data_IF_117882574410
#
_entry.id   IF_117882574410
#
_cell.length_a   1.000
_cell.length_b   1.000
_cell.length_c   1.000
_cell.angle_alpha   90.00
_cell.angle_beta   90.00
_cell.angle_gamma   90.00
#
_symmetry.space_group_name_H-M   'P 1'
#
loop_
_entity.id
_entity.type
_entity.pdbx_description
1 polymer ?
#
# COMPACT_ATOMS: atom_id res chain seq x y z
N UNK A 1 5.85 -12.42 -19.65
CA UNK A 1 6.37 -13.15 -18.43
C UNK A 1 5.47 -13.49 -17.59
N UNK A 2 5.22 -14.82 -17.02
CA UNK A 2 3.78 -15.76 -16.39
C UNK A 2 4.22 -14.79 -15.05
N UNK A 3 3.00 -14.16 -14.61
CA UNK A 3 2.50 -13.90 -13.33
C UNK A 3 2.21 -14.60 -12.19
N UNK A 4 3.45 -15.37 -12.04
CA UNK A 4 3.76 -16.28 -10.50
C UNK A 4 3.53 -16.17 -9.37
N UNK A 5 2.53 -15.53 -8.67
CA UNK A 5 2.16 -15.67 -7.50
C UNK A 5 2.08 -16.58 -6.54
N UNK A 6 2.90 -16.84 -5.73
CA UNK A 6 2.70 -18.72 -4.96
C UNK A 6 3.14 -18.19 -3.59
N UNK A 7 2.22 -18.98 -2.67
CA UNK A 7 2.38 -19.26 -1.37
C UNK A 7 2.42 -20.43 -1.11
N UNK A 8 3.54 -20.85 0.03
CA UNK A 8 3.92 -22.34 0.20
C UNK A 8 4.32 -22.01 1.52
N UNK A 9 4.36 -22.92 2.77
CA UNK A 9 4.61 -23.09 4.18
C UNK A 9 5.09 -23.71 3.97
N UNK A 10 6.88 -23.55 4.30
CA UNK A 10 7.91 -24.12 4.48
C UNK A 10 8.07 -25.30 5.36
N UNK A 11 7.89 -24.68 6.83
CA UNK A 11 7.81 -24.89 8.44
C UNK A 11 6.39 -24.56 9.02
N UNK A 12 6.44 -25.40 9.87
CA UNK A 12 5.24 -25.05 11.28
C UNK A 12 5.90 -25.80 11.89
N UNK A 13 5.64 -24.75 13.67
CA UNK A 13 5.86 -25.03 14.79
C UNK A 13 5.15 -26.20 15.04
N UNK A 14 5.69 -26.97 16.11
CA UNK A 14 4.95 -28.52 16.53
C UNK A 14 4.08 -28.23 17.53
N UNK A 15 4.16 -26.81 18.23
CA UNK A 15 3.61 -26.63 20.03
C UNK A 15 2.44 -25.34 19.65
N UNK A 16 2.52 -24.57 18.56
CA UNK A 16 1.48 -23.64 18.36
C UNK A 16 1.72 -23.29 16.95
N UNK A 17 0.71 -22.56 16.33
CA UNK A 17 -0.05 -21.96 14.87
C UNK A 17 1.52 -21.21 14.12
N UNK A 18 2.60 -20.76 14.99
CA UNK A 18 3.45 -20.09 14.15
C UNK A 18 4.15 -21.16 12.70
N UNK A 19 4.28 -20.31 11.88
CA UNK A 19 5.12 -20.81 10.27
C UNK A 19 5.84 -19.80 9.75
N UNK A 20 6.76 -20.52 8.78
CA UNK A 20 7.74 -19.86 8.20
C UNK A 20 7.10 -20.05 6.50
N UNK A 21 6.69 -18.93 5.85
CA UNK A 21 5.92 -19.19 4.36
C UNK A 21 6.56 -18.31 3.61
N UNK A 22 7.08 -18.96 2.27
CA UNK A 22 7.17 -18.30 0.84
C UNK A 22 6.53 -17.54 0.69
N UNK A 23 6.63 -16.61 -0.10
CA UNK A 23 5.81 -15.36 -1.09
C UNK A 23 6.74 -15.36 -2.32
N UNK A 24 6.52 -15.74 -3.37
CA UNK A 24 6.76 -15.89 -4.98
C UNK A 24 6.00 -14.63 -5.36
N UNK A 25 6.68 -13.33 -5.67
CA UNK A 25 6.22 -12.50 -6.30
C UNK A 25 7.04 -12.74 -7.81
N UNK A 26 6.36 -11.60 -8.93
CA UNK A 26 7.05 -11.21 -10.00
C UNK A 26 8.33 -10.34 -9.62
N UNK A 27 8.72 -10.22 -8.50
CA UNK A 27 9.95 -9.48 -8.74
C UNK A 27 10.68 -10.27 -7.70
N UNK A 28 10.15 -11.57 -7.18
CA UNK A 28 11.18 -12.20 -6.28
C UNK A 28 10.79 -12.92 -5.18
N UNK A 29 11.34 -13.03 -3.57
CA UNK A 29 10.60 -14.07 -3.11
C UNK A 29 10.54 -13.76 -1.59
N UNK A 30 10.02 -13.13 -0.34
CA UNK A 30 9.89 -13.16 0.96
C UNK A 30 9.60 -14.31 1.51
N UNK A 31 10.67 -14.54 2.38
CA UNK A 31 10.30 -15.79 3.29
C UNK A 31 10.22 -14.86 4.56
N UNK A 32 9.10 -15.26 5.23
CA UNK A 32 8.34 -15.01 6.73
C UNK A 32 8.83 -15.85 7.74
N UNK A 33 8.62 -15.12 8.39
CA UNK A 33 8.36 -13.30 9.60
C UNK A 33 9.71 -12.31 8.44
N UNK A 34 9.02 -11.58 8.12
CA UNK A 34 9.95 -10.86 7.11
C UNK A 34 9.38 -8.69 7.35
N UNK A 35 10.44 -8.11 8.07
CA UNK A 35 10.14 -6.63 8.37
C UNK A 35 9.98 -6.37 6.74
N UNK A 36 8.76 -5.26 6.92
CA UNK A 36 8.61 -4.53 5.71
C UNK A 36 8.88 -2.88 5.80
N UNK A 37 10.05 -2.59 5.70
CA UNK A 37 10.27 -0.77 5.81
C UNK A 37 9.60 0.04 4.71
N UNK A 38 8.80 1.02 5.51
CA UNK A 38 7.73 2.25 4.85
C UNK A 38 8.42 3.20 3.80
N UNK A 39 8.02 3.19 2.61
CA UNK A 39 8.54 4.21 1.26
C UNK A 39 7.49 4.63 1.15
N UNK A 40 6.43 5.53 1.81
CA UNK A 40 5.22 6.47 1.83
C UNK A 40 5.29 7.56 0.74
N UNK A 41 6.41 7.96 0.58
CA UNK A 41 6.50 8.61 -0.85
C UNK A 41 7.33 8.25 -1.92
N UNK A 42 7.74 6.98 -2.59
CA UNK A 42 7.99 5.96 -3.27
C UNK A 42 10.04 6.54 -2.75
N UNK A 43 9.92 6.54 -1.29
CA UNK A 43 10.85 6.24 -0.35
C UNK A 43 10.82 5.76 0.83
N UNK A 44 11.76 5.21 2.01
CA UNK A 44 12.05 5.08 2.86
C UNK A 44 13.26 6.48 3.60
N UNK A 45 12.27 6.73 4.46
CA UNK A 45 12.44 8.07 5.15
C UNK A 45 14.83 7.71 5.23
N UNK A 46 15.49 8.56 4.98
CA UNK A 46 17.21 8.75 5.51
C UNK A 46 17.69 6.95 5.02
N UNK A 47 17.04 6.17 3.88
CA UNK A 47 17.64 5.05 3.18
C UNK A 47 17.03 5.29 2.00
N UNK A 48 18.13 4.33 1.02
CA UNK A 48 18.49 4.70 -0.29
C UNK A 48 17.72 3.13 -0.53
N UNK A 49 17.68 2.41 -1.69
CA UNK A 49 17.48 1.44 -2.11
C UNK A 49 18.58 0.56 -2.32
N UNK A 50 19.72 0.71 -2.28
CA UNK A 50 20.89 0.16 -1.27
C UNK A 50 21.22 0.06 -0.33
N UNK A 51 21.25 0.85 0.63
CA UNK A 51 21.11 0.35 1.98
C UNK A 51 19.86 -0.54 2.48
N UNK A 52 18.45 -0.60 2.21
CA UNK A 52 17.70 -1.81 1.94
C UNK A 52 17.93 -2.62 1.88
N UNK A 53 19.19 -2.77 0.70
CA UNK A 53 19.56 -3.89 0.44
C UNK A 53 20.55 -4.67 1.20
N UNK A 54 21.74 -3.61 1.75
CA UNK A 54 22.71 -4.10 2.31
C UNK A 54 21.43 -4.70 4.10
N UNK A 55 20.52 -3.97 4.70
CA UNK A 55 19.66 -4.33 5.19
C UNK A 55 18.83 -5.77 5.24
N UNK A 56 19.26 -6.17 4.15
CA UNK A 56 18.60 -7.50 3.98
C UNK A 56 16.81 -7.29 3.59
N UNK A 57 16.40 -5.77 3.02
CA UNK A 57 14.85 -5.53 3.15
C UNK A 57 14.65 -6.96 2.29
N UNK A 58 13.37 -7.93 2.46
CA UNK A 58 12.84 -8.80 1.26
C UNK A 58 11.45 -7.95 0.21
N UNK A 59 11.10 -6.95 1.38
CA UNK A 59 9.93 -6.48 0.40
C UNK A 59 9.99 -4.93 1.07
N UNK A 60 9.59 -4.23 0.30
CA UNK A 60 8.77 -2.77 1.11
C UNK A 60 7.64 -2.41 0.58
N UNK A 61 7.01 -1.99 1.50
CA UNK A 61 5.72 -1.19 1.82
C UNK A 61 5.95 0.23 0.07
N UNK A 62 5.88 0.42 -1.07
CA UNK A 62 6.64 0.74 -1.92
C UNK A 62 5.75 1.81 -2.12
N UNK A 63 5.03 2.42 -1.49
CA UNK A 63 4.02 3.64 -1.87
C UNK A 63 2.37 3.69 -1.37
N UNK A 64 2.47 4.86 -0.73
CA UNK A 64 0.89 5.34 0.27
C UNK A 64 -0.22 5.54 -1.78
N UNK A 65 -1.01 4.89 -1.40
CA UNK A 65 -2.21 4.92 -2.77
C UNK A 65 -2.48 6.82 -2.98
N UNK A 66 -2.59 6.99 -1.62
CA UNK A 66 -3.26 8.71 -1.47
C UNK A 66 -1.80 9.33 -1.76
N UNK A 67 -0.92 9.38 -1.37
CA UNK A 67 0.10 9.90 -1.94
C UNK A 67 0.83 10.14 -2.84
N UNK A 68 0.75 8.94 -3.84
CA UNK A 68 1.19 8.61 -5.14
C UNK A 68 -0.11 9.34 -5.85
N UNK A 69 -1.18 9.44 -5.73
CA UNK A 69 -2.39 10.44 -6.34
C UNK A 69 -2.29 11.82 -6.17
N UNK A 70 -1.33 12.32 -5.22
CA UNK A 70 -1.36 13.89 -4.77
C UNK A 70 -0.19 14.01 -5.46
N UNK A 71 1.26 13.55 -5.28
CA UNK A 71 2.11 13.82 -5.93
C UNK A 71 3.15 12.62 -6.08
N UNK A 72 3.67 11.94 -7.31
CA UNK A 72 4.01 12.93 -8.19
C UNK A 72 2.61 12.32 -9.23
N UNK A 73 1.71 12.16 -8.81
CA UNK A 73 0.52 11.48 -9.78
C UNK A 73 1.37 10.10 -10.52
N UNK A 74 -0.32 9.19 -10.84
CA UNK A 74 -0.02 8.00 -11.59
C UNK A 74 0.64 8.49 -12.84
N UNK A 75 0.05 8.96 -13.38
CA UNK A 75 1.01 9.69 -14.88
C UNK A 75 2.24 9.06 -15.06
N UNK A 76 2.88 9.93 -14.14
CA UNK A 76 4.73 10.41 -14.00
C UNK A 76 5.20 9.15 -13.97
N UNK A 77 4.35 7.77 -12.98
CA UNK A 77 4.81 6.87 -12.29
C UNK A 77 5.09 5.72 -13.27
N UNK A 78 3.54 5.77 -14.03
CA UNK A 78 3.75 5.20 -15.38
C UNK A 78 4.03 5.51 -16.21
N UNK A 79 4.80 6.35 -16.43
CA UNK A 79 5.48 7.31 -17.78
C UNK A 79 7.17 6.29 -17.31
N UNK A 80 7.88 6.50 -16.54
CA UNK A 80 8.78 5.93 -15.87
C UNK A 80 8.79 4.10 -15.96
N UNK A 81 7.64 3.50 -16.27
CA UNK A 81 7.74 2.18 -16.05
C UNK A 81 7.16 1.39 -14.64
N UNK A 82 6.35 2.46 -13.62
CA UNK A 82 5.85 1.92 -12.49
C UNK A 82 6.06 2.39 -11.23
N UNK A 83 6.46 2.13 -10.09
CA UNK A 83 7.16 2.10 -8.66
C UNK A 83 8.37 1.63 -8.24
N UNK A 84 8.13 0.58 -9.18
CA UNK A 84 9.79 -0.34 -9.03
C UNK A 84 11.50 0.17 -9.76
N UNK A 85 10.61 0.66 -10.63
CA UNK A 85 11.67 1.85 -11.39
C UNK A 85 11.71 2.99 -11.12
N UNK A 86 10.21 4.30 -10.55
CA UNK A 86 10.46 5.12 -10.23
C UNK A 86 11.59 5.17 -8.66
N UNK A 87 11.14 4.00 -8.04
CA UNK A 87 12.10 4.10 -6.80
C UNK A 87 13.78 3.26 -7.36
N UNK A 88 13.80 2.84 -7.73
CA UNK A 88 15.44 2.33 -7.97
C UNK A 88 15.32 0.80 -7.34
N UNK A 89 13.97 0.06 -7.13
CA UNK A 89 13.77 -1.13 -6.36
C UNK A 89 13.67 -2.39 -6.94
N UNK A 90 13.77 -3.54 -6.89
CA UNK A 90 14.27 -4.31 -8.21
C UNK A 90 13.31 -5.85 -7.35
N UNK A 91 13.07 -5.55 -6.31
CA UNK A 91 12.46 -6.85 -4.98
C UNK A 91 10.90 -6.73 -5.01
N UNK A 92 10.46 -7.52 -3.95
CA UNK A 92 8.98 -7.71 -3.43
C UNK A 92 8.34 -6.42 -3.09
N UNK A 93 7.17 -5.70 -3.72
CA UNK A 93 6.56 -4.35 -3.29
C UNK A 93 5.16 -4.48 -2.86
N UNK A 94 4.65 -3.96 -1.91
CA UNK A 94 3.34 -3.55 -1.23
C UNK A 94 3.13 -2.44 -1.46
N UNK A 95 1.72 -2.45 -1.93
CA UNK A 95 1.38 -1.14 -1.52
C UNK A 95 -0.45 -0.99 -0.70
N UNK A 96 -0.38 0.31 -0.05
CA UNK A 96 -1.35 0.67 0.68
C UNK A 96 -2.93 0.82 0.00
N UNK A 97 -4.16 0.72 0.51
CA UNK A 97 -5.27 1.41 -0.18
C UNK A 97 -5.31 2.51 -0.05
N UNK A 98 -4.85 3.27 0.69
CA UNK A 98 -5.13 4.65 1.17
C UNK A 98 -6.26 4.98 1.99
N UNK A 99 -7.19 3.74 2.77
CA UNK A 99 -7.82 3.53 3.77
C UNK A 99 -7.65 4.46 4.79
N UNK A 100 -6.57 4.02 5.39
CA UNK A 100 -6.11 5.32 6.55
C UNK A 100 -6.05 6.59 6.82
N UNK A 101 -5.75 7.20 5.02
CA UNK A 101 -5.49 8.57 5.00
C UNK A 101 -7.01 9.32 4.80
N UNK A 102 -8.07 8.01 4.31
CA UNK A 102 -9.32 8.42 4.13
C UNK A 102 -10.08 8.93 5.67
N UNK A 103 -9.64 7.56 5.91
CA UNK A 103 -9.92 7.97 7.94
C UNK A 103 -9.16 8.98 9.21
N UNK A 104 -8.14 9.50 8.82
CA UNK A 104 -7.28 10.29 9.24
C UNK A 104 -7.76 11.71 8.85
N UNK A 105 -7.37 11.93 7.78
CA UNK A 105 -7.91 13.09 7.31
C UNK A 105 -9.28 13.69 7.11
N UNK A 106 -10.01 12.85 7.15
CA UNK A 106 -11.51 13.23 7.49
C UNK A 106 -12.20 13.95 8.80
N UNK A 107 -11.09 13.68 10.03
CA UNK A 107 -11.18 14.67 10.88
C UNK A 107 -11.48 16.13 10.51
N UNK A 108 -11.03 16.54 9.56
CA UNK A 108 -10.86 17.46 8.78
C UNK A 108 -11.66 17.78 7.53
N UNK A 109 -13.14 17.97 7.65
CA UNK A 109 -14.00 18.10 6.55
C UNK A 109 -13.58 18.93 5.44
N UNK A 110 -12.67 19.86 5.56
CA UNK A 110 -11.84 20.85 4.15
C UNK A 110 -11.04 19.75 3.86
N UNK A 111 -10.45 19.17 4.30
CA UNK A 111 -9.31 18.03 3.45
C UNK A 111 -10.02 17.09 3.22
N UNK A 112 -11.32 16.50 3.79
CA UNK A 112 -11.51 15.21 3.21
C UNK A 112 -12.83 14.75 3.76
N UNK A 113 -14.03 14.37 2.64
CA UNK A 113 -15.32 14.16 3.45
C UNK A 113 -15.01 12.34 2.87
N UNK A 114 -16.23 11.81 3.91
CA UNK A 114 -16.87 10.24 3.29
C UNK A 114 -18.19 10.39 2.87
N UNK A 115 -18.32 9.52 1.86
CA UNK A 115 -19.35 9.12 1.79
C UNK A 115 -20.15 7.73 1.34
N UNK A 116 -21.05 7.46 0.86
CA UNK A 116 -21.17 5.63 0.34
C UNK A 116 -20.15 5.28 -0.85
N UNK A 117 -19.80 6.49 -1.34
CA UNK A 117 -18.95 5.72 -2.17
C UNK A 117 -17.59 5.82 -2.11
N UNK A 118 -17.12 6.54 -1.04
CA UNK A 118 -15.43 6.66 -0.95
C UNK A 118 -15.28 8.01 -0.59
N UNK A 119 -14.15 8.08 -0.35
CA UNK A 119 -13.14 9.26 0.22
C UNK A 119 -13.08 10.74 -0.97
N UNK A 120 -13.69 11.64 -0.65
CA UNK A 120 -13.27 12.79 -1.57
C UNK A 120 -12.16 13.50 -0.87
N UNK A 121 -10.90 13.79 -1.39
CA UNK A 121 -9.66 14.59 -0.77
C UNK A 121 -9.78 16.23 -1.32
N UNK A 122 -9.34 16.78 -0.52
CA UNK A 122 -9.27 18.27 -1.57
C UNK A 122 -7.25 18.56 -0.51
N UNK A 123 -6.53 18.17 -1.82
CA UNK A 123 -4.99 18.58 -0.90
C UNK A 123 -4.95 19.91 -1.02
N UNK A 124 -4.31 20.34 0.33
CA UNK A 124 -4.42 21.82 0.37
C UNK A 124 -3.52 22.55 -0.31
N UNK A 125 -2.56 22.05 -0.81
CA UNK A 125 -1.50 22.46 -1.45
C UNK A 125 -1.44 23.51 -2.62
N UNK A 126 -2.72 22.44 -3.24
CA UNK A 126 -2.56 22.67 -4.98
C UNK A 126 -4.41 23.08 -5.21
N UNK A 127 -5.30 22.77 -4.18
CA UNK A 127 -6.33 22.67 -4.07
C UNK A 127 -7.07 21.32 -5.06
N UNK A 128 -6.14 20.29 -5.65
CA UNK A 128 -6.34 19.14 -6.44
C UNK A 128 -7.73 18.27 -5.64
N UNK A 129 -8.27 18.00 -6.35
CA UNK A 129 -9.91 17.02 -5.76
C UNK A 129 -9.56 15.41 -6.47
N UNK A 130 -9.84 14.56 -4.91
CA UNK A 130 -9.13 13.32 -5.65
C UNK A 130 -11.04 12.69 -4.74
N UNK A 131 -10.92 11.53 -5.61
CA UNK A 131 -11.64 10.70 -5.27
C UNK A 131 -11.56 9.45 -5.47
N UNK A 132 -11.35 9.06 -3.91
CA UNK A 132 -11.14 7.19 -3.74
C UNK A 132 -12.09 6.35 -3.36
N UNK A 133 -12.53 5.30 -4.56
CA UNK A 133 -12.97 4.94 -4.32
C UNK A 133 -12.72 3.45 -4.39
N UNK A 134 -13.54 2.01 -3.45
CA UNK A 134 -12.34 1.17 -3.64
C UNK A 134 -12.00 0.94 -5.37
N UNK A 135 -13.02 0.86 -6.54
CA UNK A 135 -12.42 0.80 -7.77
C UNK A 135 -11.09 1.58 -8.26
N UNK A 136 -11.32 2.81 -8.16
CA UNK A 136 -9.94 4.06 -7.67
C UNK A 136 -9.19 3.67 -7.40
N UNK A 137 -8.79 3.28 -5.62
CA UNK A 137 -7.71 2.72 -5.23
C UNK A 137 -7.35 1.25 -5.39
N UNK A 138 -7.56 0.28 -6.16
CA UNK A 138 -7.04 -0.54 -6.68
C UNK A 138 -6.55 -0.44 -7.96
N UNK A 139 -7.55 0.35 -8.78
CA UNK A 139 -6.97 0.84 -10.01
C UNK A 139 -5.37 1.59 -10.14
N UNK A 140 -5.53 2.42 -8.84
CA UNK A 140 -4.02 3.16 -8.63
C UNK A 140 -2.89 2.46 -8.43
N UNK A 141 -2.83 1.29 -7.35
CA UNK A 141 -2.53 0.50 -6.98
C UNK A 141 -1.87 -0.67 -8.07
N UNK A 142 -2.65 -0.76 -8.81
CA UNK A 142 -2.59 -1.47 -10.13
C UNK A 142 -1.59 -0.61 -11.32
N UNK A 143 -1.69 0.97 -11.09
CA UNK A 143 -1.03 1.94 -11.97
C UNK A 143 0.32 2.07 -11.08
N UNK A 144 0.61 1.98 -10.06
CA UNK A 144 1.96 1.60 -9.57
C UNK A 144 2.06 0.54 -10.09
N UNK A 145 1.99 -0.60 -9.92
CA UNK A 145 2.95 -2.08 -10.40
C UNK A 145 3.30 -2.71 -9.45
N UNK A 146 2.38 -2.73 -8.16
CA UNK A 146 2.72 -3.08 -6.34
C UNK A 146 2.68 -5.00 -6.79
N UNK A 147 3.21 -5.28 -6.42
CA UNK A 147 2.96 -7.41 -6.44
C UNK A 147 1.84 -7.30 -5.97
N UNK A 148 1.75 -6.54 -4.06
CA UNK A 148 0.84 -7.22 -3.16
C UNK A 148 0.35 -6.01 -3.11
N UNK A 149 -1.16 -5.48 -3.52
CA UNK A 149 -2.39 -4.51 -3.23
C UNK A 149 -2.97 -5.13 -2.59
N UNK A 150 -3.94 -3.77 -1.37
CA UNK A 150 -4.76 -3.94 -0.84
C UNK A 150 -6.19 -3.30 -0.67
N UNK A 151 -6.96 -4.24 -0.36
CA UNK A 151 -8.69 -3.92 -0.55
C UNK A 151 -8.63 -2.45 0.25
N UNK A 152 -9.41 -1.56 -0.29
CA UNK A 152 -9.61 -0.04 0.73
C UNK A 152 -10.39 -0.72 1.40
N UNK A 153 -10.20 -0.20 2.42
CA UNK A 153 -11.06 -0.35 4.03
C UNK A 153 -11.29 0.72 3.97
N UNK A 154 -12.51 0.65 5.41
CA UNK A 154 -12.66 2.26 6.58
C UNK A 154 -12.36 1.64 7.27
N UNK A 155 -11.33 2.59 7.89
CA UNK A 155 -10.53 2.36 9.55
C UNK A 155 -11.76 2.85 10.77
N UNK A 156 -12.72 1.66 11.71
CA UNK A 156 -13.37 2.19 11.89
C UNK A 156 -13.36 3.13 13.81
N UNK A 157 -13.60 4.16 13.93
CA UNK A 157 -12.95 4.98 15.33
C UNK A 157 -13.38 3.78 16.39
N UNK A 158 -12.68 3.71 17.58
CA UNK A 158 -12.45 2.57 18.49
C UNK A 158 -13.63 2.70 19.28
N UNK A 159 -14.39 3.81 19.66
CA UNK A 159 -15.76 3.88 20.24
C UNK A 159 -16.40 3.70 19.27
N UNK A 160 -16.42 3.01 18.31
CA UNK A 160 -17.88 3.29 16.73
C UNK A 160 -18.96 1.70 16.79
N UNK A 161 -18.09 1.37 17.78
CA UNK A 161 -18.72 0.13 18.54
C UNK A 161 -18.81 -1.15 17.14
N UNK A 162 -19.92 -2.15 17.50
CA UNK A 162 -20.39 -2.75 16.46
C UNK A 162 -21.20 -2.29 15.13
N UNK A 163 -22.05 -1.47 15.55
CA UNK A 163 -22.74 -0.82 14.61
C UNK A 163 -21.66 0.07 13.53
N UNK A 164 -20.45 0.65 13.83
CA UNK A 164 -20.14 1.42 12.99
C UNK A 164 -18.94 0.35 12.38
N UNK A 165 -18.54 -0.49 12.88
CA UNK A 165 -17.89 -1.98 11.90
C UNK A 165 -18.66 -2.01 10.77
N UNK A 166 -20.09 -2.73 11.00
CA UNK A 166 -21.13 -2.85 10.42
C UNK A 166 -21.20 -2.23 8.95
N UNK A 167 -21.37 -0.77 9.39
CA UNK A 167 -21.60 -0.08 8.25
C UNK A 167 -20.26 0.09 7.78
N UNK A 168 -19.34 0.23 7.70
CA UNK A 168 -17.77 -0.03 7.22
C UNK A 168 -17.38 -1.51 6.14
N UNK A 169 -18.10 -2.37 6.92
CA UNK A 169 -18.10 -3.54 5.71
C UNK A 169 -18.57 -3.29 3.92
#
# INVERSE_FOLDING_TARGET
MQNTFKIEIIQRSKTNHARVTKITTPHGEVVTPAFMPVGTRAFANHLTPYDLVAAHSQIILGGNTYHMLVAPGLEVIQAVGGMHAFMGWDKPMLTDSGGFQAFSLSKNRQICTLDKEGAHFKYPATGKLIHLTPKSSIDAQKAIGADIIMAFDECTPENGGRKAALDAL
#
